data_IF_086734762856
#
_entry.id   IF_086734762856
#
_cell.length_a   1.000
_cell.length_b   1.000
_cell.length_c   1.000
_cell.angle_alpha   90.00
_cell.angle_beta   90.00
_cell.angle_gamma   90.00
#
_symmetry.space_group_name_H-M   'P 1'
#
loop_
_entity.id
_entity.type
_entity.pdbx_description
1 polymer ?
#
# COMPACT_ATOMS: atom_id res chain seq x y z
N UNK A 1 -1.67 46.77 1.37
CA UNK A 1 -2.17 46.57 2.65
C UNK A 1 -2.76 44.82 2.90
N UNK A 2 -1.74 44.53 3.66
CA UNK A 2 -0.55 44.82 4.47
C UNK A 2 0.46 43.98 5.05
N UNK A 3 1.34 44.06 5.45
CA UNK A 3 2.19 43.45 6.20
C UNK A 3 1.84 42.55 7.36
N UNK A 4 2.60 41.79 7.50
CA UNK A 4 3.01 41.43 8.89
C UNK A 4 3.79 40.61 9.29
N UNK A 5 4.86 40.80 10.09
CA UNK A 5 5.61 40.50 10.89
C UNK A 5 6.93 39.26 10.29
N UNK A 6 8.37 39.78 10.27
CA UNK A 6 9.17 39.26 9.99
C UNK A 6 9.51 38.49 11.24
N UNK A 7 10.32 37.26 10.93
CA UNK A 7 11.69 36.51 11.83
C UNK A 7 12.67 36.05 10.88
N UNK A 8 13.63 36.93 10.71
CA UNK A 8 15.30 36.27 10.83
C UNK A 8 15.85 35.12 11.39
N UNK A 9 15.15 33.80 10.80
CA UNK A 9 15.95 32.29 10.70
C UNK A 9 16.10 32.23 9.24
N UNK A 10 17.40 31.79 9.04
CA UNK A 10 18.42 31.60 7.75
C UNK A 10 17.52 30.42 7.01
N UNK A 11 16.41 30.72 6.28
CA UNK A 11 16.21 29.18 5.40
C UNK A 11 17.03 28.54 4.51
N UNK A 12 17.61 26.83 5.29
CA UNK A 12 18.35 26.29 4.82
C UNK A 12 17.74 25.72 3.67
N UNK A 13 18.12 25.31 2.46
CA UNK A 13 17.35 25.37 1.13
C UNK A 13 16.77 24.24 1.19
N UNK A 14 15.15 24.78 0.88
CA UNK A 14 13.89 24.54 0.51
C UNK A 14 13.47 22.95 -0.62
N UNK A 15 14.78 23.07 -1.02
CA UNK A 15 14.75 21.85 -2.23
C UNK A 15 15.27 20.64 -1.34
N UNK A 16 15.56 20.53 -0.14
CA UNK A 16 16.33 19.63 0.64
C UNK A 16 15.09 18.55 1.30
N UNK A 17 14.07 19.04 1.82
CA UNK A 17 12.83 18.50 2.68
C UNK A 17 11.48 18.18 1.46
N UNK A 18 11.68 19.11 0.53
CA UNK A 18 10.78 18.30 -0.67
C UNK A 18 11.59 16.98 -1.46
N UNK A 19 13.03 16.97 -1.76
CA UNK A 19 13.45 16.30 -2.46
C UNK A 19 13.33 15.05 -2.09
N UNK A 20 13.45 14.81 -0.03
CA UNK A 20 13.54 13.25 0.71
C UNK A 20 11.87 12.59 0.56
N UNK A 21 10.86 13.87 0.60
CA UNK A 21 10.02 13.79 0.25
C UNK A 21 9.37 13.00 -0.78
N UNK A 22 10.26 13.46 -1.84
CA UNK A 22 9.61 12.71 -3.68
C UNK A 22 10.84 11.61 -3.32
N UNK A 23 11.73 11.31 -3.29
CA UNK A 23 12.37 9.89 -2.93
C UNK A 23 11.93 8.98 -1.73
N UNK A 24 10.95 9.38 -0.98
CA UNK A 24 10.18 8.55 0.25
C UNK A 24 9.05 7.61 -0.78
N UNK A 25 8.22 8.71 -1.52
CA UNK A 25 7.31 8.62 -2.02
C UNK A 25 7.45 7.75 -3.48
N UNK A 26 8.74 7.66 -3.97
CA UNK A 26 9.21 7.29 -4.69
C UNK A 26 9.25 5.98 -4.96
N UNK A 27 9.00 5.09 -3.68
CA UNK A 27 8.68 4.01 -3.50
C UNK A 27 7.13 3.27 -3.20
N UNK A 28 6.51 3.89 -3.49
CA UNK A 28 4.72 3.66 -3.58
C UNK A 28 4.02 4.05 -5.15
N UNK A 29 3.61 3.26 -5.33
CA UNK A 29 2.11 3.22 -6.10
C UNK A 29 0.89 3.47 -5.95
N UNK A 30 0.00 3.74 -7.04
CA UNK A 30 -1.21 3.64 -7.14
C UNK A 30 -1.46 2.96 -7.72
N UNK A 31 -2.90 2.02 -7.24
CA UNK A 31 -3.50 1.08 -8.37
C UNK A 31 -5.28 0.94 -8.41
N UNK A 32 -5.74 0.58 -9.42
CA UNK A 32 -7.08 0.08 -9.07
C UNK A 32 -7.41 -1.31 -9.12
N UNK A 33 -8.18 -1.42 -8.13
CA UNK A 33 -8.36 -2.99 -8.65
C UNK A 33 -9.58 -2.94 -9.63
N UNK A 34 -10.05 -4.41 -10.27
CA UNK A 34 -10.86 -4.63 -10.94
C UNK A 34 -12.23 -4.63 -10.21
N UNK A 35 -12.53 -4.82 -8.69
CA UNK A 35 -13.21 -4.71 -7.85
C UNK A 35 -13.77 -2.97 -8.10
N UNK A 36 -12.87 -1.90 -8.51
CA UNK A 36 -13.07 -0.45 -8.33
C UNK A 36 -12.49 0.10 -6.86
N UNK A 37 -11.89 -0.91 -6.12
CA UNK A 37 -10.93 0.00 -5.07
C UNK A 37 -9.61 0.72 -5.11
N UNK A 38 -9.57 1.43 -4.72
CA UNK A 38 -8.24 2.60 -4.94
C UNK A 38 -7.21 1.56 -3.77
N UNK A 39 -5.92 1.38 -4.12
CA UNK A 39 -5.10 0.99 -3.26
C UNK A 39 -3.36 1.62 -3.72
N UNK A 40 -3.32 2.04 -2.26
CA UNK A 40 -1.91 2.43 -2.00
C UNK A 40 -0.96 1.22 -1.55
N UNK A 41 0.10 1.21 -2.87
CA UNK A 41 1.27 0.30 -2.37
C UNK A 41 2.48 0.40 -2.36
N UNK A 42 3.28 -0.51 -2.32
CA UNK A 42 4.82 -0.33 -2.50
C UNK A 42 5.11 -0.51 -3.86
N UNK A 43 6.03 0.69 -4.93
CA UNK A 43 6.39 -0.11 -6.40
C UNK A 43 6.87 -0.94 -6.84
N UNK A 44 7.33 -1.92 -5.45
CA UNK A 44 7.56 -3.60 -6.07
C UNK A 44 6.09 -4.39 -6.91
N UNK A 45 4.95 -3.97 -6.13
CA UNK A 45 3.91 -4.26 -6.58
C UNK A 45 4.10 -4.15 -8.25
N UNK A 46 3.29 -5.54 -9.45
CA UNK A 46 3.15 -5.50 -10.19
C UNK A 46 1.77 -5.99 -11.01
N UNK A 47 1.76 -5.59 -12.09
CA UNK A 47 0.52 -6.23 -12.63
C UNK A 47 0.22 -7.84 -12.61
N UNK A 48 -0.53 -8.58 -12.30
CA UNK A 48 -1.29 -10.21 -11.65
C UNK A 48 -0.39 -10.61 -10.43
N UNK A 49 0.20 -9.47 -9.59
CA UNK A 49 -0.08 -9.89 -8.08
C UNK A 49 -1.57 -9.41 -7.37
N UNK A 50 -1.60 -10.38 -6.63
CA UNK A 50 -3.38 -10.41 -6.20
C UNK A 50 -3.30 -9.66 -4.96
N UNK A 51 -4.22 -9.58 -4.58
CA UNK A 51 -4.11 -8.61 -3.21
C UNK A 51 -5.71 -9.73 -2.02
N UNK A 52 -4.52 -9.98 -0.75
CA UNK A 52 -5.66 -10.95 -0.38
C UNK A 52 -4.89 -10.60 1.36
N UNK A 53 -6.18 -11.07 1.88
CA UNK A 53 -6.56 -10.96 3.46
C UNK A 53 -6.08 -12.26 4.04
N UNK A 54 -4.93 -12.29 4.67
CA UNK A 54 -4.29 -13.59 5.38
C UNK A 54 -4.93 -13.04 7.02
N UNK A 55 -5.20 -14.89 6.96
CA UNK A 55 -5.41 -14.92 8.61
C UNK A 55 -4.27 -14.70 9.26
N UNK A 56 -4.86 -13.84 10.43
CA UNK A 56 -3.81 -13.51 11.31
C UNK A 56 -2.34 -11.79 11.23
N UNK A 57 -2.82 -11.70 9.93
CA UNK A 57 -2.43 -10.15 8.90
C UNK A 57 -3.81 -9.49 9.53
N UNK A 58 -3.12 -8.02 10.05
CA UNK A 58 -4.37 -6.74 10.23
C UNK A 58 -4.26 -5.97 8.77
N UNK A 59 -4.04 -6.33 7.78
CA UNK A 59 -3.58 -5.50 6.93
C UNK A 59 -3.44 -6.33 5.50
N UNK A 60 -4.38 -5.86 4.28
CA UNK A 60 -4.14 -6.67 3.11
C UNK A 60 -3.04 -6.47 2.47
N UNK A 61 -2.43 -7.49 1.98
CA UNK A 61 -1.25 -7.81 1.39
C UNK A 61 -1.38 -8.14 -0.08
N UNK A 62 -0.32 -7.95 -1.17
CA UNK A 62 0.21 -7.95 -2.04
C UNK A 62 0.69 -9.42 -2.01
N UNK A 63 0.02 -10.67 -3.08
CA UNK A 63 1.02 -11.97 -2.94
C UNK A 63 1.25 -11.92 -4.49
N UNK A 64 2.22 -12.50 -4.90
CA UNK A 64 2.71 -13.15 -6.23
C UNK A 64 2.88 -14.42 -6.21
N UNK A 65 1.64 -14.98 -7.15
CA UNK A 65 1.35 -16.05 -7.80
C UNK A 65 2.56 -16.68 -8.62
N UNK A 66 3.06 -17.90 -7.96
CA UNK A 66 4.44 -18.78 -8.77
C UNK A 66 3.84 -19.75 -9.86
N UNK A 67 2.42 -20.01 -9.92
CA UNK A 67 1.98 -20.93 -11.02
C UNK A 67 1.46 -21.99 -10.47
N UNK A 68 2.18 -22.42 -9.33
CA UNK A 68 2.01 -23.59 -8.90
C UNK A 68 1.11 -23.75 -7.76
N UNK A 69 0.41 -22.94 -7.47
CA UNK A 69 -0.10 -22.45 -6.12
C UNK A 69 0.11 -22.27 -5.32
N UNK A 70 1.10 -21.63 -5.11
CA UNK A 70 2.39 -21.26 -3.94
C UNK A 70 2.36 -19.69 -4.28
N UNK A 71 2.37 -18.92 -3.32
CA UNK A 71 2.43 -17.52 -3.30
C UNK A 71 3.79 -17.00 -2.78
N UNK A 72 4.88 -15.70 -3.06
CA UNK A 72 5.86 -14.82 -2.25
C UNK A 72 4.74 -13.71 -1.97
N UNK A 73 4.56 -13.43 -0.57
CA UNK A 73 4.92 -12.13 0.29
C UNK A 73 5.52 -10.94 -0.81
N UNK A 74 4.63 -9.94 -1.14
CA UNK A 74 5.17 -9.19 -1.60
C UNK A 74 5.10 -7.91 -0.62
N UNK A 75 4.27 -7.67 -0.59
CA UNK A 75 4.43 -6.16 0.65
C UNK A 75 2.82 -5.99 0.80
N UNK A 76 2.53 -5.34 2.17
CA UNK A 76 1.89 -4.99 2.86
C UNK A 76 0.64 -3.84 2.26
N UNK A 77 -0.49 -3.98 2.53
CA UNK A 77 -1.28 -2.37 1.03
C UNK A 77 -2.88 -2.01 1.81
N UNK A 78 -2.56 -0.04 1.48
CA UNK A 78 -3.73 0.42 2.17
C UNK A 78 -4.49 -0.16 0.69
N UNK A 79 -5.76 -0.09 1.30
CA UNK A 79 -7.04 -0.83 -0.03
C UNK A 79 -8.23 -0.14 0.79
N UNK A 80 -8.60 0.93 0.05
CA UNK A 80 -9.40 1.83 0.12
C UNK A 80 -10.75 0.73 0.57
N UNK A 81 -11.58 0.64 1.48
CA UNK A 81 -13.20 0.00 2.26
C UNK A 81 -12.64 -1.73 2.23
N UNK A 82 -11.72 -1.98 2.55
CA UNK A 82 -10.70 -2.99 2.61
C UNK A 82 -9.75 -3.06 4.50
N UNK A 83 -9.88 -2.42 4.30
CA UNK A 83 -9.01 -1.49 5.66
C UNK A 83 -9.52 -2.18 7.46
N UNK A 84 -10.66 -1.84 7.34
CA UNK A 84 -11.57 -2.31 8.33
C UNK A 84 -11.92 -3.79 8.77
N UNK A 85 -11.83 -4.76 7.63
CA UNK A 85 -12.20 -6.11 7.38
C UNK A 85 -13.51 -6.35 6.82
N UNK A 86 -13.84 -5.30 5.84
CA UNK A 86 -15.19 -5.68 5.33
C UNK A 86 -14.94 -6.40 4.51
N UNK A 87 -13.87 -6.69 3.83
CA UNK A 87 -14.27 -7.91 2.65
C UNK A 87 -13.76 -9.39 3.15
N UNK A 88 -13.59 -9.44 4.70
CA UNK A 88 -13.41 -10.65 5.45
C UNK A 88 -14.55 -11.50 5.08
N UNK A 89 -14.62 -13.16 4.74
CA UNK A 89 -15.70 -13.49 4.62
C UNK A 89 -16.45 -13.99 6.13
N UNK A 90 -17.86 -13.62 6.17
CA UNK A 90 -18.37 -14.27 7.65
C UNK A 90 -18.41 -15.49 7.73
N UNK A 91 -18.10 -16.30 6.60
CA UNK A 91 -18.36 -17.77 6.63
C UNK A 91 -17.03 -18.31 6.20
N UNK A 92 -15.97 -18.89 7.39
CA UNK A 92 -14.24 -19.34 7.27
C UNK A 92 -14.37 -20.25 6.47
N UNK A 93 -15.72 -21.17 5.75
CA UNK A 93 -15.54 -22.30 4.89
C UNK A 93 -14.92 -21.61 3.94
N UNK A 94 -15.39 -20.45 3.40
CA UNK A 94 -14.74 -19.86 1.98
C UNK A 94 -13.15 -19.10 2.31
N UNK A 95 -12.37 -19.39 3.31
CA UNK A 95 -11.02 -19.13 3.18
C UNK A 95 -10.20 -20.37 2.16
N UNK A 96 -9.28 -19.86 1.56
CA UNK A 96 -8.19 -20.54 1.28
C UNK A 96 -7.10 -21.01 2.03
N UNK A 97 -6.50 -22.04 2.11
CA UNK A 97 -5.03 -22.33 2.42
C UNK A 97 -4.56 -21.93 1.28
N UNK A 98 -3.16 -21.28 1.73
CA UNK A 98 -1.90 -21.06 0.89
C UNK A 98 -0.42 -21.74 1.23
N UNK A 99 -0.20 -22.80 0.66
CA UNK A 99 0.96 -23.23 0.71
C UNK A 99 2.25 -22.33 0.51
N UNK A 100 2.97 -21.90 1.44
CA UNK A 100 4.08 -21.28 1.67
C UNK A 100 5.42 -22.07 0.65
N UNK A 101 5.98 -21.09 -0.08
CA UNK A 101 7.48 -21.49 -0.34
C UNK A 101 8.36 -22.11 0.27
#
# INVERSE_FOLDING_TARGET
MADCFQDGKKKGPLYSTLALQLLYSANYAFMILNTGNFVWCFAVCKQRDVVALLVGCPVPVALRPDGNGRCTFVAPLYVDGIMDGEAWPEDESKLAEIEPV
#
